data_IF_324716225249
#
_entry.id   IF_324716225249
#
_cell.length_a   1.000
_cell.length_b   1.000
_cell.length_c   1.000
_cell.angle_alpha   90.00
_cell.angle_beta   90.00
_cell.angle_gamma   90.00
#
_symmetry.space_group_name_H-M   'P 1'
#
loop_
_entity.id
_entity.type
_entity.pdbx_description
1 polymer ?
#
# COMPACT_ATOMS: atom_id res chain seq x y z
N UNK A 1 0.38 42.89 -0.01
CA UNK A 1 -0.80 41.86 0.00
C UNK A 1 -0.16 41.51 -1.23
N UNK A 2 1.11 40.65 -1.26
CA UNK A 2 1.78 39.78 -1.65
C UNK A 2 1.29 38.23 -1.91
N UNK A 3 0.29 37.74 -2.83
CA UNK A 3 -0.19 36.44 -3.34
C UNK A 3 0.58 35.39 -3.10
N UNK A 4 0.90 34.40 -2.30
CA UNK A 4 1.70 33.47 -2.46
C UNK A 4 0.98 32.05 -3.41
N UNK A 5 1.71 32.52 -4.24
CA UNK A 5 1.61 31.31 -5.38
C UNK A 5 1.47 29.54 -4.80
N UNK A 6 0.70 29.28 -4.72
CA UNK A 6 0.58 27.16 -4.34
C UNK A 6 1.82 26.49 -5.36
N UNK A 7 2.79 26.41 -4.66
CA UNK A 7 3.90 25.78 -4.84
C UNK A 7 3.61 24.22 -4.86
N UNK A 8 3.60 23.35 -5.83
CA UNK A 8 3.29 21.85 -5.59
C UNK A 8 4.23 21.21 -4.91
N UNK A 9 3.54 21.07 -4.14
CA UNK A 9 3.69 20.12 -2.77
C UNK A 9 3.87 18.75 -3.43
N UNK A 10 5.25 18.23 -3.55
CA UNK A 10 5.16 17.15 -4.15
C UNK A 10 4.75 16.31 -2.90
N UNK A 11 3.56 15.78 -2.49
CA UNK A 11 3.06 14.75 -1.51
C UNK A 11 4.01 13.35 -1.57
N UNK A 12 5.08 13.34 -0.84
CA UNK A 12 5.77 11.88 -0.42
C UNK A 12 4.33 10.55 -0.67
N UNK A 13 4.57 9.57 -0.93
CA UNK A 13 3.48 8.66 -1.75
C UNK A 13 3.03 8.32 -0.14
N UNK A 14 1.99 8.32 0.39
CA UNK A 14 1.41 8.47 1.77
C UNK A 14 1.09 7.10 1.47
N UNK A 15 1.57 6.27 2.96
CA UNK A 15 1.55 5.03 2.89
C UNK A 15 0.40 4.76 3.94
N UNK A 16 -0.80 3.83 3.15
CA UNK A 16 -2.28 4.02 4.32
C UNK A 16 -2.62 5.39 4.32
N UNK A 17 -4.20 5.43 5.16
CA UNK A 17 -4.62 6.48 5.57
C UNK A 17 -6.00 6.34 6.64
N UNK A 18 -6.23 6.99 6.97
CA UNK A 18 -7.60 7.39 7.83
C UNK A 18 -8.45 6.72 6.69
N UNK A 19 -9.38 5.96 6.95
CA UNK A 19 -10.88 5.43 6.35
C UNK A 19 -11.49 6.91 6.82
N UNK A 20 -11.68 7.75 7.30
CA UNK A 20 -12.77 9.16 7.21
C UNK A 20 -12.01 9.83 5.94
N UNK A 21 -10.95 10.15 5.82
CA UNK A 21 -10.41 10.61 4.39
C UNK A 21 -11.16 10.48 2.95
N UNK A 22 -11.07 11.64 2.47
CA UNK A 22 -11.37 11.23 1.00
C UNK A 22 -10.37 11.19 0.16
N UNK A 23 -11.47 9.90 -0.76
CA UNK A 23 -10.26 9.52 -1.63
C UNK A 23 -10.14 9.15 -3.32
N UNK A 24 -9.53 9.17 -4.20
CA UNK A 24 -9.62 8.98 -5.60
C UNK A 24 -10.91 8.29 -6.61
N UNK A 25 -11.61 7.87 -5.07
CA UNK A 25 -12.71 6.08 -5.66
C UNK A 25 -11.75 5.05 -5.90
N UNK A 26 -12.97 3.99 -6.22
CA UNK A 26 -12.21 2.72 -6.48
C UNK A 26 -12.21 2.58 -7.66
N UNK A 27 -11.42 1.23 -7.85
CA UNK A 27 -10.86 0.38 -9.25
C UNK A 27 -11.03 -1.02 -8.63
N UNK A 28 -12.44 -1.74 -8.70
CA UNK A 28 -12.14 -2.90 -8.34
C UNK A 28 -11.88 -4.38 -9.24
N UNK A 29 -10.79 -4.66 -9.31
CA UNK A 29 -9.94 -5.26 -10.83
C UNK A 29 -9.80 -6.63 -9.93
N UNK A 30 -9.74 -7.92 -11.23
CA UNK A 30 -9.64 -9.41 -11.01
C UNK A 30 -9.23 -9.81 -12.08
N UNK A 31 -7.85 -10.72 -11.95
CA UNK A 31 -7.41 -11.22 -13.17
C UNK A 31 -7.08 -12.86 -12.92
N UNK A 32 -7.73 -13.55 -14.20
CA UNK A 32 -7.35 -15.16 -14.32
C UNK A 32 -6.26 -15.28 -14.78
N UNK A 33 -5.13 -16.04 -14.95
CA UNK A 33 -3.93 -16.11 -15.29
C UNK A 33 -3.54 -17.40 -15.84
N UNK A 34 -2.72 -17.61 -16.72
CA UNK A 34 -1.88 -19.03 -17.10
C UNK A 34 -1.11 -19.25 -16.71
N UNK A 35 -0.95 -18.87 -15.53
CA UNK A 35 0.44 -19.24 -14.28
C UNK A 35 0.70 -18.08 -13.52
N UNK A 36 1.53 -18.48 -12.71
CA UNK A 36 1.72 -17.47 -10.96
C UNK A 36 3.14 -16.54 -10.94
N UNK A 37 3.44 -16.29 -12.44
CA UNK A 37 4.69 -15.53 -12.80
C UNK A 37 4.59 -14.08 -13.86
N UNK A 38 4.20 -13.12 -13.35
CA UNK A 38 4.23 -12.11 -14.60
C UNK A 38 5.13 -12.22 -15.57
N UNK A 39 4.82 -11.69 -16.56
CA UNK A 39 6.18 -11.83 -17.95
C UNK A 39 6.46 -12.87 -18.25
N UNK A 40 6.04 -14.12 -17.62
CA UNK A 40 5.75 -14.96 -18.26
C UNK A 40 4.65 -16.19 -18.50
N UNK A 41 3.81 -15.91 -17.37
CA UNK A 41 2.35 -16.30 -17.87
C UNK A 41 1.46 -15.16 -18.29
N UNK A 42 0.35 -14.69 -18.61
CA UNK A 42 -0.50 -13.83 -19.49
C UNK A 42 -1.51 -14.48 -18.55
N UNK A 43 -2.64 -12.78 -18.90
CA UNK A 43 -3.70 -12.61 -18.41
C UNK A 43 -4.37 -13.14 -19.45
N UNK A 44 -5.97 -14.42 -19.24
CA UNK A 44 -6.81 -15.31 -19.69
C UNK A 44 -8.26 -14.45 -18.96
N UNK A 45 -8.52 -13.44 -18.34
CA UNK A 45 -9.72 -13.18 -17.85
C UNK A 45 -9.16 -11.84 -17.02
N UNK A 46 -10.22 -10.84 -17.73
CA UNK A 46 -9.84 -9.42 -16.29
C UNK A 46 -11.44 -9.26 -16.78
N UNK A 47 -11.70 -8.69 -14.70
CA UNK A 47 -12.61 -7.74 -14.84
C UNK A 47 -12.23 -6.97 -14.08
N UNK A 48 -12.71 -5.41 -14.90
CA UNK A 48 -12.68 -3.90 -13.92
C UNK A 48 -13.62 -3.30 -13.74
N UNK A 49 -13.93 -2.94 -12.40
CA UNK A 49 -15.11 -2.45 -11.66
C UNK A 49 -15.07 -0.75 -11.39
N UNK A 50 -15.60 0.16 -11.96
CA UNK A 50 -15.32 1.64 -11.58
C UNK A 50 -15.96 1.82 -10.80
N UNK A 51 -16.65 2.21 -9.46
CA UNK A 51 -17.21 2.02 -8.54
C UNK A 51 -18.06 3.60 -8.36
N UNK A 52 -18.98 3.98 -8.22
CA UNK A 52 -19.07 5.62 -8.07
C UNK A 52 -19.37 5.10 -6.44
N UNK A 53 -19.30 6.94 -5.52
CA UNK A 53 -19.00 7.31 -4.34
C UNK A 53 -20.30 6.42 -3.32
N UNK A 54 -21.60 5.89 -4.15
CA UNK A 54 -22.50 5.36 -3.14
C UNK A 54 -21.65 3.74 -3.37
N UNK A 55 -20.75 3.68 -3.86
CA UNK A 55 -19.93 2.11 -4.33
C UNK A 55 -20.95 1.03 -4.94
N UNK A 56 -21.99 1.79 -5.94
CA UNK A 56 -22.03 1.37 -7.10
C UNK A 56 -20.88 0.99 -8.33
N UNK A 57 -21.24 0.21 -9.33
CA UNK A 57 -20.56 0.19 -10.66
C UNK A 57 -21.07 0.90 -11.34
N UNK A 58 -20.28 1.80 -11.92
CA UNK A 58 -21.10 2.95 -12.63
C UNK A 58 -20.20 2.70 -14.06
N UNK A 59 -18.98 2.15 -14.38
CA UNK A 59 -18.43 1.73 -15.57
C UNK A 59 -17.86 0.03 -15.33
N UNK A 60 -17.44 -0.75 -16.15
CA UNK A 60 -17.19 -1.67 -16.07
C UNK A 60 -16.59 -2.25 -17.38
N UNK A 61 -15.51 -3.42 -17.12
CA UNK A 61 -14.66 -3.88 -18.61
C UNK A 61 -14.66 -5.35 -18.18
N UNK A 62 -14.85 -6.15 -18.63
CA UNK A 62 -14.89 -7.40 -18.81
C UNK A 62 -14.54 -8.20 -19.62
N UNK A 63 -13.46 -9.09 -20.09
CA UNK A 63 -13.21 -9.54 -21.55
C UNK A 63 -12.15 -11.05 -20.70
N UNK A 64 -12.51 -12.17 -21.46
CA UNK A 64 -11.58 -13.14 -22.01
C UNK A 64 -11.01 -12.77 -22.72
N UNK A 65 -9.53 -13.52 -22.56
CA UNK A 65 -8.08 -13.02 -23.65
C UNK A 65 -7.46 -14.14 -24.23
N UNK A 66 -7.53 -13.61 -25.26
CA UNK A 66 -6.66 -14.91 -26.24
C UNK A 66 -4.93 -14.21 -25.57
N UNK A 67 -4.38 -15.42 -24.85
CA UNK A 67 -3.10 -15.05 -24.11
C UNK A 67 -1.95 -15.42 -25.02
N UNK A 68 -2.14 -16.21 -25.89
CA UNK A 68 -1.12 -16.58 -27.54
C UNK A 68 -0.17 -17.82 -27.32
N UNK A 69 -0.93 -18.90 -25.46
CA UNK A 69 -0.16 -19.52 -24.97
C UNK A 69 -1.17 -20.74 -24.56
N UNK A 70 0.05 -21.39 -24.01
CA UNK A 70 -1.15 -22.20 -22.89
C UNK A 70 -2.38 -21.35 -21.92
N UNK A 71 -3.45 -21.81 -21.93
CA UNK A 71 -4.55 -20.79 -20.63
C UNK A 71 -4.05 -21.34 -19.21
N UNK A 72 -2.99 -22.47 -19.11
CA UNK A 72 -2.66 -23.01 -17.87
C UNK A 72 -3.42 -23.73 -16.91
N UNK A 73 -3.45 -23.63 -15.71
CA UNK A 73 -4.29 -24.53 -14.64
C UNK A 73 -5.95 -24.49 -14.86
N UNK A 74 -6.23 -24.98 -16.45
CA UNK A 74 -8.42 -24.52 -16.36
C UNK A 74 -9.02 -25.20 -15.38
N UNK A 75 -8.34 -26.40 -14.71
CA UNK A 75 -9.44 -26.92 -13.64
C UNK A 75 -9.45 -25.72 -12.39
N UNK A 76 -8.55 -24.66 -12.16
CA UNK A 76 -9.10 -23.66 -11.30
C UNK A 76 -10.30 -22.75 -12.41
N UNK A 77 -9.48 -22.19 -13.36
CA UNK A 77 -10.53 -21.14 -13.81
C UNK A 77 -11.64 -21.73 -14.83
N UNK A 78 -11.87 -22.58 -15.27
CA UNK A 78 -12.57 -23.20 -16.22
C UNK A 78 -12.33 -22.57 -17.43
N UNK A 79 -11.44 -21.99 -18.40
CA UNK A 79 -11.24 -21.49 -19.17
C UNK A 79 -10.24 -22.27 -20.17
N UNK A 80 -10.74 -22.95 -20.87
CA UNK A 80 -10.18 -24.12 -22.14
C UNK A 80 -9.20 -22.86 -22.94
N UNK A 81 -8.53 -23.60 -24.05
CA UNK A 81 -7.90 -22.70 -25.30
C UNK A 81 -8.51 -22.72 -26.35
N UNK A 82 -9.70 -23.66 -26.50
CA UNK A 82 -10.83 -23.44 -27.46
C UNK A 82 -11.59 -21.81 -27.01
N UNK A 83 -12.09 -22.08 -25.97
CA UNK A 83 -12.71 -20.82 -25.38
C UNK A 83 -12.03 -19.57 -25.13
N UNK A 84 -10.64 -19.61 -25.27
CA UNK A 84 -10.30 -18.35 -25.36
C UNK A 84 -9.46 -17.97 -27.01
N UNK A 85 -9.72 -19.01 -27.95
CA UNK A 85 -9.37 -18.51 -28.91
C UNK A 85 -10.31 -17.49 -29.89
N UNK A 86 -9.56 -17.08 -30.57
CA UNK A 86 -10.32 -15.24 -30.99
C UNK A 86 -10.70 -14.62 -30.20
N UNK A 87 -10.25 -14.79 -29.22
CA UNK A 87 -11.00 -13.83 -27.74
C UNK A 87 -10.05 -12.19 -27.99
N UNK A 88 -10.18 -11.09 -27.69
CA UNK A 88 -9.19 -10.05 -28.02
C UNK A 88 -7.77 -10.41 -27.42
N UNK A 89 -6.67 -9.49 -27.68
CA UNK A 89 -5.51 -9.66 -26.84
C UNK A 89 -5.66 -8.40 -25.87
N UNK A 90 -4.72 -8.61 -24.91
CA UNK A 90 -4.22 -7.28 -24.14
C UNK A 90 -4.68 -5.82 -24.10
N UNK A 91 -3.42 -6.06 -26.03
CA UNK A 91 -3.65 -4.60 -26.35
C UNK A 91 -4.88 -4.16 -27.15
N UNK A 92 -5.73 -5.01 -27.51
CA UNK A 92 -7.34 -4.56 -27.57
C UNK A 92 -7.59 -4.08 -26.85
N UNK A 93 -7.54 -4.01 -25.29
CA UNK A 93 -8.70 -3.27 -24.32
C UNK A 93 -8.09 -2.89 -23.65
N UNK A 94 -6.66 -2.71 -23.41
CA UNK A 94 -6.04 -1.89 -22.78
C UNK A 94 -6.01 -0.27 -22.49
N UNK A 95 -6.36 0.04 -23.67
CA UNK A 95 -6.71 1.66 -23.79
C UNK A 95 -8.34 2.20 -22.71
N UNK A 96 -9.43 0.93 -23.07
CA UNK A 96 -10.54 0.69 -22.10
C UNK A 96 -10.16 0.91 -20.43
N UNK A 97 -9.09 0.04 -20.28
CA UNK A 97 -9.01 -0.38 -19.23
C UNK A 97 -8.02 1.01 -18.40
N UNK A 98 -7.14 1.61 -19.28
CA UNK A 98 -6.68 2.39 -18.93
C UNK A 98 -7.85 4.14 -18.55
N UNK A 99 -8.87 4.35 -19.06
CA UNK A 99 -9.91 5.11 -18.92
C UNK A 99 -10.65 4.60 -17.55
N UNK A 100 -11.24 3.68 -17.31
CA UNK A 100 -11.79 2.98 -15.98
C UNK A 100 -10.70 3.24 -15.10
N UNK A 101 -9.30 3.00 -15.20
CA UNK A 101 -8.61 2.90 -14.26
C UNK A 101 -8.12 4.77 -13.62
N UNK A 102 -8.07 5.29 -14.42
CA UNK A 102 -7.70 6.70 -14.56
C UNK A 102 -8.32 7.54 -13.18
N UNK A 103 -7.31 8.47 -12.57
CA UNK A 103 -8.10 8.76 -11.69
C UNK A 103 -8.57 8.01 -9.96
N UNK A 104 -8.18 6.72 -10.27
CA UNK A 104 -8.88 5.93 -9.01
C UNK A 104 -7.81 5.24 -8.67
N UNK A 105 -8.09 4.61 -7.17
CA UNK A 105 -6.88 3.74 -6.28
C UNK A 105 -7.72 2.60 -7.01
N UNK A 106 -6.67 1.13 -7.59
CA UNK A 106 -6.93 -0.31 -8.03
C UNK A 106 -7.00 -0.95 -6.12
N UNK A 107 -7.75 -1.58 -5.85
CA UNK A 107 -8.18 -2.76 -5.43
C UNK A 107 -8.83 -3.70 -5.91
N UNK A 108 -7.65 -4.41 -4.93
CA UNK A 108 -7.93 -6.08 -5.76
C UNK A 108 -8.05 -6.78 -4.48
N UNK A 109 -8.58 -8.35 -4.44
CA UNK A 109 -8.23 -9.22 -3.27
C UNK A 109 -6.94 -9.63 -2.75
N UNK A 110 -6.15 -9.85 -3.88
CA UNK A 110 -4.62 -10.01 -3.94
C UNK A 110 -3.81 -9.00 -4.54
N UNK A 111 -4.01 -7.72 -4.37
CA UNK A 111 -3.55 -6.60 -5.48
C UNK A 111 -2.45 -6.54 -5.53
N UNK A 112 -0.82 -7.62 -4.90
CA UNK A 112 -0.15 -7.98 -5.03
C UNK A 112 0.53 -8.75 -6.50
N UNK A 113 -0.73 -9.81 -6.93
CA UNK A 113 -0.74 -10.73 -7.66
C UNK A 113 -1.38 -9.87 -8.94
N UNK A 114 -2.88 -9.23 -8.90
CA UNK A 114 -3.20 -8.24 -9.45
C UNK A 114 -2.76 -7.30 -10.40
N UNK A 115 -2.34 -6.53 -9.98
CA UNK A 115 -1.37 -5.26 -10.31
C UNK A 115 -0.56 -5.58 -10.67
N UNK A 116 0.74 -6.70 -10.30
CA UNK A 116 1.76 -7.17 -10.92
C UNK A 116 1.38 -7.98 -12.70
N UNK A 117 0.38 -8.34 -13.01
CA UNK A 117 -0.18 -8.92 -14.09
C UNK A 117 -0.60 -8.02 -14.83
N UNK A 118 -1.39 -6.72 -14.50
CA UNK A 118 -1.31 -5.68 -14.77
C UNK A 118 -0.33 -5.03 -15.70
N UNK A 119 0.24 -4.79 -14.70
CA UNK A 119 1.98 -4.00 -15.15
C UNK A 119 2.54 -4.89 -15.97
N UNK A 120 2.71 -6.20 -16.20
CA UNK A 120 3.82 -7.32 -16.89
C UNK A 120 3.19 -6.41 -18.59
N UNK A 121 1.52 -6.99 -18.71
CA UNK A 121 0.65 -6.67 -20.08
C UNK A 121 0.90 -5.50 -20.12
N UNK A 122 1.13 -4.90 -19.56
CA UNK A 122 1.31 -3.30 -19.70
C UNK A 122 2.29 -2.84 -20.60
N UNK A 123 3.45 -2.82 -19.89
CA UNK A 123 5.06 -3.01 -20.12
C UNK A 123 4.83 -3.81 -21.74
N UNK A 124 4.74 -5.12 -21.92
CA UNK A 124 4.69 -5.84 -23.08
C UNK A 124 3.93 -5.09 -24.22
N UNK A 125 2.82 -4.22 -24.15
CA UNK A 125 2.06 -3.32 -24.84
C UNK A 125 2.46 -2.26 -25.03
N UNK A 126 3.54 -1.86 -24.50
CA UNK A 126 4.28 -0.35 -24.35
C UNK A 126 2.93 0.83 -24.09
N UNK A 127 2.24 0.30 -23.00
CA UNK A 127 1.17 1.25 -22.13
C UNK A 127 1.60 1.81 -20.56
N UNK A 128 1.08 2.88 -20.51
CA UNK A 128 1.28 3.17 -18.88
C UNK A 128 -0.15 3.00 -18.44
N UNK A 129 -0.45 2.18 -17.13
CA UNK A 129 -1.52 2.15 -16.21
C UNK A 129 -1.54 3.20 -15.62
N UNK A 130 -2.73 4.00 -15.06
CA UNK A 130 -2.75 5.26 -14.60
C UNK A 130 -2.80 5.30 -12.85
N UNK A 131 -2.17 4.25 -13.02
CA UNK A 131 -2.68 3.50 -11.50
C UNK A 131 -1.73 4.30 -10.50
N UNK A 132 -1.71 5.34 -9.68
CA UNK A 132 -0.91 5.44 -8.65
C UNK A 132 -0.83 5.27 -7.37
N UNK A 133 -1.93 4.51 -6.73
CA UNK A 133 -2.36 3.89 -5.65
C UNK A 133 -2.84 2.39 -5.58
N UNK A 134 -2.90 1.79 -5.01
CA UNK A 134 -2.95 0.05 -4.37
C UNK A 134 -3.91 -0.12 -3.48
N UNK A 135 -5.18 -0.89 -3.25
CA UNK A 135 -5.09 -1.35 -1.50
C UNK A 135 -5.86 -2.61 -1.95
N UNK A 136 -5.08 -3.90 -1.24
CA UNK A 136 -5.38 -5.15 -0.77
C UNK A 136 -6.15 -5.18 0.26
N UNK A 137 -7.57 -6.06 -0.10
CA UNK A 137 -8.79 -6.50 1.00
C UNK A 137 -8.54 -7.29 1.82
N UNK A 138 -7.37 -8.57 1.26
CA UNK A 138 -6.87 -9.16 2.43
C UNK A 138 -6.12 -8.24 3.50
N UNK A 139 -5.39 -7.17 2.99
CA UNK A 139 -4.68 -6.42 4.02
C UNK A 139 -5.73 -5.92 4.96
N UNK A 140 -6.58 -4.95 4.72
CA UNK A 140 -8.06 -4.52 4.90
C UNK A 140 -8.22 -5.17 6.20
N UNK A 141 -8.75 -6.79 5.51
CA UNK A 141 -9.08 -7.53 6.09
C UNK A 141 -8.48 -8.35 7.78
N UNK A 142 -7.29 -8.50 7.12
CA UNK A 142 -6.71 -8.50 8.65
C UNK A 142 -6.42 -7.97 9.45
N UNK A 143 -6.63 -6.53 8.95
CA UNK A 143 -6.41 -5.22 9.89
C UNK A 143 -7.69 -4.87 11.01
N UNK A 144 -8.89 -5.47 10.48
CA UNK A 144 -9.90 -5.69 10.84
C UNK A 144 -10.35 -6.78 11.95
N UNK A 145 -9.68 -7.58 11.55
CA UNK A 145 -9.74 -8.91 12.96
C UNK A 145 -11.28 -8.90 12.89
N UNK A 146 -11.54 -9.53 11.67
CA UNK A 146 -12.89 -10.12 11.47
C UNK A 146 -13.23 -11.64 12.17
N UNK A 147 -12.49 -12.28 12.67
CA UNK A 147 -12.93 -13.61 13.01
C UNK A 147 -12.85 -14.76 12.36
N UNK A 148 -12.61 -14.42 10.92
CA UNK A 148 -13.08 -15.26 10.22
C UNK A 148 -11.67 -16.33 9.66
N UNK A 149 -12.34 -18.01 9.89
CA UNK A 149 -11.38 -19.09 9.54
C UNK A 149 -10.29 -18.60 8.56
N UNK A 150 -9.87 -18.23 7.39
CA UNK A 150 -9.31 -17.76 6.58
C UNK A 150 -9.55 -15.96 6.12
N UNK A 151 -8.79 -15.54 5.26
CA UNK A 151 -9.08 -14.29 4.02
C UNK A 151 -9.01 -14.51 2.65
N UNK A 152 -9.23 -15.53 2.40
CA UNK A 152 -9.93 -15.96 0.97
C UNK A 152 -11.14 -15.11 0.27
N UNK A 153 -11.42 -15.11 -0.62
CA UNK A 153 -12.74 -14.26 -1.18
C UNK A 153 -13.78 -14.65 -0.74
N UNK A 154 -14.00 -16.16 -1.09
CA UNK A 154 -15.38 -17.04 -0.70
C UNK A 154 -15.76 -16.95 0.88
N UNK A 155 -14.20 -16.81 1.58
CA UNK A 155 -14.54 -16.82 3.24
C UNK A 155 -15.60 -15.66 3.78
N UNK A 156 -14.39 -14.59 3.25
CA UNK A 156 -15.18 -12.97 3.02
C UNK A 156 -16.24 -12.46 2.62
N UNK A 157 -17.29 -13.52 1.38
CA UNK A 157 -18.28 -13.28 0.85
C UNK A 157 -18.85 -13.78 2.02
N UNK A 158 -19.21 -15.05 2.35
CA UNK A 158 -19.79 -15.59 3.52
C UNK A 158 -20.27 -14.84 4.65
N UNK A 159 -18.67 -14.06 4.86
CA UNK A 159 -18.77 -13.72 6.07
C UNK A 159 -19.88 -11.95 6.11
N UNK A 160 -19.79 -11.64 5.25
CA UNK A 160 -20.51 -10.64 4.89
C UNK A 160 -21.98 -10.18 4.03
N UNK A 161 -21.84 -11.86 4.09
CA UNK A 161 -23.64 -12.60 3.51
C UNK A 161 -23.96 -12.21 2.03
N UNK A 162 -22.67 -11.91 1.30
CA UNK A 162 -22.57 -12.05 -0.18
C UNK A 162 -22.53 -13.34 -0.86
N UNK A 163 -23.17 -13.28 -1.95
CA UNK A 163 -23.22 -14.71 -2.60
C UNK A 163 -21.69 -14.89 -3.83
N UNK A 164 -21.46 -15.68 -3.81
CA UNK A 164 -20.71 -16.00 -4.72
C UNK A 164 -21.13 -17.37 -5.73
N UNK A 165 -21.06 -16.83 -7.16
CA UNK A 165 -21.86 -17.69 -7.70
C UNK A 165 -20.97 -18.77 -8.70
N UNK A 166 -19.35 -18.54 -9.29
CA UNK A 166 -18.80 -19.09 -9.76
C UNK A 166 -17.56 -18.19 -9.31
N UNK A 167 -16.73 -19.18 -7.86
CA UNK A 167 -15.74 -19.00 -7.67
C UNK A 167 -14.49 -19.16 -8.60
N UNK A 168 -13.47 -18.48 -9.14
CA UNK A 168 -12.55 -18.12 -9.85
C UNK A 168 -12.84 -17.81 -11.64
N UNK A 169 -13.78 -16.88 -11.29
CA UNK A 169 -14.78 -16.24 -12.29
C UNK A 169 -14.24 -14.93 -12.12
N UNK A 170 -13.21 -14.32 -13.31
CA UNK A 170 -12.71 -12.33 -12.95
C UNK A 170 -13.63 -11.67 -12.66
N UNK A 171 -14.92 -12.29 -13.34
CA UNK A 171 -16.21 -10.98 -13.18
C UNK A 171 -17.03 -11.56 -11.78
N UNK A 172 -17.32 -12.77 -12.17
CA UNK A 172 -17.71 -12.96 -10.19
C UNK A 172 -17.62 -12.74 -8.78
N UNK A 173 -15.82 -12.37 -9.22
CA UNK A 173 -14.91 -12.62 -8.45
C UNK A 173 -15.06 -10.51 -7.98
N UNK A 174 -14.46 -9.88 -9.08
CA UNK A 174 -14.64 -8.40 -8.92
C UNK A 174 -16.26 -8.20 -8.43
N UNK A 175 -17.15 -8.18 -9.09
CA UNK A 175 -18.81 -8.11 -8.21
C UNK A 175 -18.40 -8.64 -6.56
N UNK A 176 -18.37 -9.89 -6.30
CA UNK A 176 -18.48 -9.60 -4.91
C UNK A 176 -17.27 -9.32 -4.16
N UNK A 177 -16.15 -8.84 -4.85
CA UNK A 177 -15.11 -7.91 -3.84
C UNK A 177 -15.71 -6.41 -3.70
N UNK A 178 -16.95 -5.85 -5.30
CA UNK A 178 -16.91 -4.80 -5.16
C UNK A 178 -18.53 -4.47 -3.95
N UNK A 179 -19.25 -5.61 -3.90
CA UNK A 179 -19.98 -6.14 -2.55
C UNK A 179 -19.35 -6.11 -1.39
N UNK A 180 -18.24 -6.71 -1.22
CA UNK A 180 -17.69 -6.59 0.03
C UNK A 180 -16.76 -5.26 0.22
N UNK A 181 -16.22 -4.60 -0.56
CA UNK A 181 -15.49 -3.63 -0.18
C UNK A 181 -16.76 -2.72 0.41
N UNK A 182 -17.82 -2.33 0.34
CA UNK A 182 -18.71 -0.92 1.26
C UNK A 182 -19.14 -1.32 2.45
N UNK A 183 -19.12 -2.43 3.05
CA UNK A 183 -19.59 -2.95 4.34
C UNK A 183 -18.27 -2.87 5.25
N UNK A 184 -17.18 -3.30 4.56
CA UNK A 184 -15.28 -3.59 4.63
C UNK A 184 -14.95 -2.18 5.13
N UNK A 185 -15.22 -0.78 4.34
CA UNK A 185 -14.85 0.53 4.58
C UNK A 185 -15.89 1.21 5.43
N UNK A 186 -17.05 0.69 5.75
CA UNK A 186 -18.02 1.07 6.75
C UNK A 186 -17.26 0.79 8.01
N UNK A 187 -17.03 -1.02 8.13
CA UNK A 187 -16.25 -1.22 9.58
C UNK A 187 -15.05 -0.43 9.75
N UNK A 188 -14.09 -0.34 8.98
CA UNK A 188 -13.29 0.58 8.57
C UNK A 188 -12.94 2.05 9.96
N UNK A 189 -13.87 2.92 9.01
CA UNK A 189 -14.43 3.98 9.54
C UNK A 189 -14.82 3.84 11.31
N UNK A 190 -15.76 2.85 11.57
CA UNK A 190 -16.43 2.65 12.73
C UNK A 190 -15.31 2.29 13.67
N UNK A 191 -14.06 1.28 13.52
CA UNK A 191 -13.11 1.27 13.90
C UNK A 191 -11.92 2.31 14.13
N UNK A 192 -11.93 3.09 12.76
CA UNK A 192 -10.83 3.79 12.93
C UNK A 192 -9.79 3.25 12.58
N UNK A 193 -10.02 2.00 11.57
CA UNK A 193 -8.86 1.44 10.97
C UNK A 193 -8.65 2.00 9.84
N UNK A 194 -7.10 2.37 9.75
CA UNK A 194 -6.55 2.99 8.12
C UNK A 194 -6.80 1.63 7.00
N UNK A 195 -7.02 2.62 6.03
CA UNK A 195 -7.12 1.69 4.55
C UNK A 195 -5.62 1.61 4.15
N UNK A 196 -5.21 0.15 3.99
CA UNK A 196 -3.91 -0.27 3.29
C UNK A 196 -3.61 0.08 1.80
N UNK A 197 -3.77 1.81 2.03
CA UNK A 197 -3.55 2.42 0.46
C UNK A 197 -2.47 2.76 -0.18
N UNK A 198 -1.43 1.82 -0.72
CA UNK A 198 0.09 1.84 -0.98
C UNK A 198 0.37 2.79 -2.63
N UNK A 199 0.84 3.58 -2.33
CA UNK A 199 2.02 4.18 -3.62
C UNK A 199 2.05 2.90 -4.23
N UNK A 200 2.09 3.02 -5.68
CA UNK A 200 3.07 2.51 -7.10
C UNK A 200 3.89 3.33 -7.75
N UNK A 201 5.26 3.16 -8.11
CA UNK A 201 5.85 4.00 -8.91
C UNK A 201 6.39 3.33 -10.00
N UNK A 202 6.40 4.21 -11.06
CA UNK A 202 6.72 3.87 -12.42
C UNK A 202 7.69 4.41 -13.09
N UNK A 203 8.73 3.83 -14.08
CA UNK A 203 10.32 4.48 -14.43
C UNK A 203 9.43 4.50 -16.04
N UNK A 204 9.78 5.87 -16.43
CA UNK A 204 9.93 6.33 -17.57
C UNK A 204 11.58 5.91 -18.02
N UNK A 205 11.87 5.45 -19.28
CA UNK A 205 13.24 5.10 -19.89
C UNK A 205 13.22 6.08 -20.79
N UNK A 206 14.84 6.34 -21.29
CA UNK A 206 15.04 7.12 -22.66
C UNK A 206 14.69 7.00 -24.10
N UNK A 207 14.00 5.26 -24.04
CA UNK A 207 13.32 5.37 -25.39
C UNK A 207 11.82 5.32 -24.98
N UNK A 208 11.11 5.70 -24.32
CA UNK A 208 9.96 5.90 -24.35
C UNK A 208 9.48 4.61 -23.51
N UNK A 209 9.80 3.80 -23.18
CA UNK A 209 9.39 2.03 -22.82
C UNK A 209 9.28 2.99 -20.89
N UNK A 210 7.76 2.26 -20.53
CA UNK A 210 7.46 2.54 -19.11
C UNK A 210 7.63 1.10 -18.56
N UNK A 211 7.88 1.34 -17.38
CA UNK A 211 8.36 -0.10 -16.47
C UNK A 211 7.39 0.25 -15.17
N UNK A 212 6.83 -0.51 -14.98
CA UNK A 212 6.50 -0.76 -13.34
C UNK A 212 7.12 -1.22 -12.21
N UNK A 213 7.30 -0.34 -11.12
CA UNK A 213 8.02 -1.12 -9.87
C UNK A 213 7.35 -2.55 -8.96
N UNK A 214 8.18 -3.38 -8.76
CA UNK A 214 7.21 -4.51 -8.26
C UNK A 214 6.27 -3.51 -6.54
N UNK A 215 5.61 -4.08 -6.31
CA UNK A 215 5.25 -3.70 -5.06
C UNK A 215 5.78 -4.70 -3.75
N UNK A 216 6.81 -4.39 -3.66
CA UNK A 216 7.79 -4.46 -1.98
C UNK A 216 6.82 -4.73 -0.77
N UNK A 217 7.44 -5.09 -0.10
CA UNK A 217 6.47 -5.04 1.64
C UNK A 217 7.33 -3.99 2.33
N UNK A 218 5.94 -3.54 2.59
CA UNK A 218 6.62 -1.88 3.34
C UNK A 218 7.63 -2.23 4.21
N UNK A 219 7.67 -2.62 5.38
CA UNK A 219 8.93 -2.67 5.84
C UNK A 219 10.29 -2.68 5.32
N UNK A 220 10.71 -3.27 4.16
CA UNK A 220 11.89 -3.29 3.23
C UNK A 220 12.05 -2.12 2.39
N UNK A 221 11.08 -1.42 2.11
CA UNK A 221 11.00 0.31 1.97
C UNK A 221 10.97 1.04 2.90
N UNK A 222 10.58 1.56 3.80
CA UNK A 222 9.98 2.43 4.73
C UNK A 222 12.12 2.53 5.38
N UNK A 223 12.40 0.71 5.98
CA UNK A 223 13.91 0.98 6.28
C UNK A 223 14.89 1.64 5.72
N UNK A 224 14.33 2.29 4.38
CA UNK A 224 15.38 2.70 3.57
C UNK A 224 14.65 4.43 3.53
N UNK A 225 13.77 4.68 3.81
CA UNK A 225 12.66 6.01 3.31
C UNK A 225 13.95 7.33 4.43
N UNK A 226 14.80 8.16 3.93
CA UNK A 226 14.97 9.05 4.05
C UNK A 226 13.79 10.07 5.08
N UNK A 227 14.27 10.27 6.33
CA UNK A 227 13.71 11.14 6.59
C UNK A 227 13.87 12.72 7.37
N UNK A 228 12.92 13.71 6.86
CA UNK A 228 13.05 15.00 7.05
C UNK A 228 13.61 15.95 8.25
N UNK A 229 13.79 14.81 9.14
CA UNK A 229 13.78 15.72 10.53
C UNK A 229 15.01 14.91 11.28
N UNK A 230 16.35 15.24 12.05
CA UNK A 230 16.77 15.05 12.66
C UNK A 230 16.11 13.97 13.71
N UNK A 231 17.19 13.08 14.13
CA UNK A 231 16.58 12.37 15.13
C UNK A 231 17.30 12.68 16.30
N UNK A 232 15.53 13.57 17.21
CA UNK A 232 16.15 14.10 18.35
C UNK A 232 17.10 13.47 19.69
N UNK A 233 17.04 11.98 19.25
CA UNK A 233 17.25 10.79 20.58
C UNK A 233 16.02 9.60 20.90
N UNK A 234 16.86 9.85 22.06
CA UNK A 234 15.99 8.42 23.17
C UNK A 234 14.42 9.45 23.55
N UNK A 235 13.11 8.27 23.11
CA UNK A 235 12.12 8.85 23.80
C UNK A 235 12.10 8.80 25.38
N UNK A 236 11.20 9.78 26.09
CA UNK A 236 11.13 9.90 27.35
C UNK A 236 9.66 9.36 27.75
N UNK A 237 9.62 8.78 28.98
CA UNK A 237 7.99 8.56 28.92
C UNK A 237 7.57 9.61 29.52
N UNK A 238 6.20 10.39 29.46
CA UNK A 238 5.75 11.54 30.02
C UNK A 238 5.77 12.64 28.81
N UNK A 239 6.95 12.58 27.87
CA UNK A 239 7.09 13.10 26.67
C UNK A 239 5.77 12.82 25.86
N UNK A 240 5.67 14.62 24.30
CA UNK A 240 5.44 13.85 23.11
C UNK A 240 6.55 13.15 22.67
N UNK A 241 5.99 12.21 21.29
CA UNK A 241 7.09 11.82 20.46
C UNK A 241 7.29 13.14 19.17
N UNK A 242 8.23 13.35 19.14
CA UNK A 242 8.95 14.01 18.09
C UNK A 242 9.33 13.78 16.66
N UNK A 243 9.33 14.34 15.83
CA UNK A 243 9.46 13.84 14.62
C UNK A 243 10.87 13.90 14.28
N UNK A 244 11.31 12.63 13.42
CA UNK A 244 12.99 12.13 13.36
C UNK A 244 13.37 11.14 14.08
N UNK A 245 12.30 10.84 15.09
CA UNK A 245 12.78 9.65 15.92
C UNK A 245 12.54 8.68 15.65
N UNK A 246 13.74 7.69 15.80
CA UNK A 246 13.48 6.18 14.49
C UNK A 246 13.06 5.29 15.73
N UNK A 247 12.01 4.88 15.13
CA UNK A 247 10.95 3.64 15.49
C UNK A 247 11.52 2.49 15.13
N UNK A 248 12.22 1.67 16.14
CA UNK A 248 11.71 -0.04 15.64
C UNK A 248 10.51 -0.74 16.34
N UNK A 249 10.00 -2.27 15.78
CA UNK A 249 9.41 -2.30 15.78
C UNK A 249 9.38 -4.24 15.98
N UNK A 250 9.28 -4.54 17.56
CA UNK A 250 9.28 -5.96 17.86
C UNK A 250 8.23 -7.33 17.33
N UNK A 251 8.02 -8.18 17.58
CA UNK A 251 7.36 -9.29 16.98
C UNK A 251 6.09 -9.17 17.79
N UNK A 252 6.63 -8.84 18.88
CA UNK A 252 5.46 -9.00 20.46
C UNK A 252 4.50 -7.63 20.32
N UNK A 253 3.90 -7.37 18.94
CA UNK A 253 2.89 -6.57 18.99
C UNK A 253 1.31 -7.21 18.60
N UNK A 254 0.59 -6.41 18.65
CA UNK A 254 -0.86 -7.07 18.53
C UNK A 254 -1.30 -6.63 17.09
N UNK A 255 -1.28 -5.07 16.80
CA UNK A 255 -1.16 -4.68 15.53
C UNK A 255 -0.04 -4.92 14.45
N UNK A 256 -0.56 -5.06 13.25
CA UNK A 256 0.09 -5.19 12.14
C UNK A 256 0.72 -4.38 11.83
N UNK A 257 2.68 -5.23 11.59
CA UNK A 257 4.03 -4.25 11.51
C UNK A 257 3.13 -3.18 10.37
N UNK A 258 2.84 -3.50 9.25
CA UNK A 258 2.29 -2.38 7.97
C UNK A 258 1.53 -1.48 8.57
N UNK A 259 0.33 -1.50 9.67
CA UNK A 259 -0.01 -0.33 9.86
C UNK A 259 0.33 0.32 10.68
N UNK A 260 1.59 -0.06 11.87
CA UNK A 260 2.24 0.51 12.38
C UNK A 260 3.58 1.51 11.92
N UNK A 261 3.68 1.11 10.57
CA UNK A 261 4.79 1.72 10.05
C UNK A 261 4.09 2.48 9.17
N UNK A 262 3.22 2.13 8.64
CA UNK A 262 2.67 3.19 8.01
C UNK A 262 1.94 4.83 8.82
N UNK A 263 1.83 4.68 10.56
CA UNK A 263 1.46 5.27 11.02
C UNK A 263 2.56 6.22 11.67
N UNK A 264 3.74 5.65 11.82
CA UNK A 264 4.84 6.17 11.72
C UNK A 264 5.49 7.05 11.10
N UNK A 265 5.18 7.09 9.86
CA UNK A 265 5.75 7.14 8.58
C UNK A 265 4.78 8.93 8.27
N UNK A 266 3.79 8.51 8.48
CA UNK A 266 2.74 9.93 8.51
C UNK A 266 3.12 10.72 9.61
N UNK A 267 3.32 10.22 10.99
CA UNK A 267 3.64 11.20 11.68
C UNK A 267 4.66 11.61 11.88
N UNK A 268 5.79 11.50 10.65
CA UNK A 268 7.44 11.88 10.79
C UNK A 268 7.75 11.81 11.46
N UNK A 269 7.90 10.33 11.75
CA UNK A 269 9.03 9.51 12.33
C UNK A 269 9.42 8.08 11.63
N UNK A 270 10.42 8.00 12.18
CA UNK A 270 11.78 6.83 10.49
C UNK A 270 11.27 5.82 11.61
N UNK A 271 11.28 4.78 10.19
CA UNK A 271 10.79 3.22 10.82
C UNK A 271 12.65 2.85 10.66
N UNK A 272 12.60 1.25 11.51
CA UNK A 272 14.19 1.40 11.60
C UNK A 272 13.84 -0.68 11.71
N UNK A 273 14.36 -1.24 10.55
CA UNK A 273 14.82 -2.37 11.45
C UNK A 273 15.59 -2.90 11.93
N UNK A 274 16.17 -2.20 12.49
CA UNK A 274 17.30 -2.48 13.29
C UNK A 274 17.39 -1.68 14.67
N UNK A 275 17.61 -2.35 15.84
CA UNK A 275 17.52 -1.24 16.51
C UNK A 275 19.08 -1.43 17.42
N UNK A 276 19.43 -0.01 17.42
CA UNK A 276 20.73 0.42 18.01
C UNK A 276 20.74 1.43 18.89
N UNK A 277 22.14 2.14 19.00
CA UNK A 277 22.33 3.40 19.90
C UNK A 277 21.55 4.71 19.35
N UNK A 278 21.25 4.40 18.15
CA UNK A 278 20.60 5.79 17.64
C UNK A 278 18.75 5.85 17.93
N UNK A 279 18.57 4.02 17.90
CA UNK A 279 17.01 3.79 17.90
C UNK A 279 15.80 4.37 19.04
N UNK A 280 15.45 5.68 18.75
CA UNK A 280 14.23 6.18 19.87
C UNK A 280 13.77 5.66 20.75
N UNK A 281 13.11 4.67 20.16
CA UNK A 281 12.49 3.86 20.85
C UNK A 281 12.04 2.06 19.91
N UNK A 282 11.47 1.54 21.03
CA UNK A 282 10.60 0.42 20.36
C UNK A 282 9.81 -0.39 20.37
N UNK A 283 8.62 0.09 19.79
CA UNK A 283 7.20 -0.70 20.14
C UNK A 283 7.33 -2.29 20.67
N UNK A 284 6.88 -2.82 21.77
CA UNK A 284 6.95 -4.05 22.06
C UNK A 284 6.23 -3.88 23.06
N UNK A 285 4.83 -4.98 23.43
CA UNK A 285 4.05 -5.21 24.27
C UNK A 285 4.21 -5.99 26.05
N UNK A 286 5.49 -6.43 25.07
CA UNK A 286 5.79 -7.59 26.25
C UNK A 286 6.96 -6.83 27.14
N UNK A 287 6.46 -6.43 28.80
CA UNK A 287 7.17 -5.88 29.34
C UNK A 287 8.97 -6.39 29.50
N UNK A 288 9.05 -7.57 29.12
CA UNK A 288 10.49 -8.24 29.76
C UNK A 288 10.55 -8.95 28.66
N UNK A 289 10.87 -8.86 27.30
CA UNK A 289 11.19 -10.11 26.08
C UNK A 289 12.19 -10.47 26.13
N UNK A 290 12.55 -11.75 26.25
CA UNK A 290 13.39 -12.77 26.32
C UNK A 290 14.25 -13.11 25.27
N UNK A 291 14.05 -12.46 24.00
CA UNK A 291 14.79 -12.22 22.68
C UNK A 291 14.18 -11.09 21.72
N UNK A 292 14.92 -10.89 20.78
CA UNK A 292 14.49 -9.99 19.47
C UNK A 292 14.76 -8.80 19.73
N UNK A 293 14.10 -8.05 19.29
CA UNK A 293 14.35 -6.43 19.25
C UNK A 293 13.83 -5.86 20.67
N UNK A 294 12.96 -6.09 21.29
CA UNK A 294 12.84 -5.89 22.46
C UNK A 294 13.70 -6.20 23.50
N UNK A 295 14.08 -7.42 23.53
CA UNK A 295 15.00 -7.97 24.04
C UNK A 295 16.99 -6.81 24.25
N UNK A 296 16.84 -6.99 22.82
CA UNK A 296 18.40 -5.88 22.40
C UNK A 296 17.92 -4.40 22.57
N UNK A 297 16.61 -4.29 22.46
CA UNK A 297 16.51 -2.61 23.02
C UNK A 297 16.85 -2.51 24.27
N UNK A 298 16.26 -3.59 25.50
CA UNK A 298 16.91 -3.80 27.20
C UNK A 298 18.38 -3.87 27.80
N UNK A 299 19.36 -4.71 26.05
CA UNK A 299 20.96 -4.41 26.67
C UNK A 299 21.15 -2.87 26.08
N UNK A 300 20.41 -2.61 25.23
CA UNK A 300 20.72 -0.96 24.80
C UNK A 300 20.31 0.19 25.23
N UNK A 301 19.77 -0.16 26.86
CA UNK A 301 18.86 0.78 27.40
C UNK A 301 17.84 2.12 26.30
N UNK A 302 17.40 1.75 25.29
CA UNK A 302 16.30 2.12 24.12
C UNK A 302 14.91 1.40 24.89
N UNK A 303 13.70 2.99 25.08
CA UNK A 303 12.83 2.52 25.71
C UNK A 303 11.73 1.35 24.93
N UNK A 304 10.61 0.77 25.83
CA UNK A 304 10.01 0.19 24.95
C UNK A 304 8.38 0.81 25.36
N UNK A 305 7.70 0.81 24.12
CA UNK A 305 6.37 1.40 24.42
C UNK A 305 5.30 0.41 23.66
N UNK A 306 4.30 0.17 24.37
CA UNK A 306 3.78 -1.28 23.82
C UNK A 306 2.75 -0.19 22.05
N UNK A 307 2.11 -0.88 21.23
CA UNK A 307 1.38 0.05 20.39
C UNK A 307 0.37 0.54 20.62
N UNK A 308 -0.69 0.34 21.17
CA UNK A 308 -1.77 0.77 21.76
C UNK A 308 -1.40 2.59 22.39
N UNK A 309 -0.29 2.22 23.18
CA UNK A 309 0.45 3.78 23.64
C UNK A 309 1.62 4.50 22.54
N UNK A 310 2.00 4.26 21.20
CA UNK A 310 2.39 4.35 20.16
C UNK A 310 0.95 5.10 19.75
N UNK A 311 0.35 4.23 19.56
CA UNK A 311 -1.21 4.83 18.55
C UNK A 311 -1.78 5.99 19.23
N UNK A 312 -1.98 6.10 20.75
CA UNK A 312 -2.18 7.12 21.43
C UNK A 312 -1.73 8.40 21.21
N UNK A 313 -0.28 8.66 21.26
CA UNK A 313 1.25 8.97 20.88
C UNK A 313 1.37 10.00 19.84
N UNK A 314 0.93 9.64 18.69
CA UNK A 314 1.05 9.58 17.74
C UNK A 314 -0.04 10.93 16.85
N UNK A 315 -1.43 10.92 17.49
CA UNK A 315 -2.12 12.20 17.43
C UNK A 315 -1.27 13.59 18.20
N UNK A 316 -0.55 13.49 18.75
CA UNK A 316 0.23 14.40 19.86
C UNK A 316 1.60 14.35 19.21
N UNK A 317 1.98 13.99 18.17
CA UNK A 317 3.63 14.22 17.78
C UNK A 317 4.27 15.90 17.31
N UNK A 318 5.45 16.61 17.76
CA UNK A 318 5.41 17.48 17.93
C UNK A 318 6.28 17.91 17.14
N UNK A 319 7.19 19.10 16.02
CA UNK A 319 7.60 19.42 15.31
C UNK A 319 9.58 18.57 15.83
N UNK A 320 10.33 18.41 14.68
CA UNK A 320 11.02 18.21 14.48
C UNK A 320 12.47 19.20 14.31
N UNK A 321 13.33 19.00 14.33
CA UNK A 321 14.31 19.95 13.63
C UNK A 321 14.82 19.56 11.91
N UNK A 322 14.11 20.04 10.67
CA UNK A 322 14.46 19.78 9.36
C UNK A 322 16.12 19.83 9.08
N UNK A 323 16.13 18.45 8.68
CA UNK A 323 17.49 18.51 7.84
C UNK A 323 17.85 19.87 6.73
N UNK A 324 17.10 20.36 6.21
CA UNK A 324 17.50 21.43 5.31
C UNK A 324 17.92 23.07 6.02
N UNK A 325 17.52 23.40 7.72
CA UNK A 325 17.60 23.93 8.73
C UNK A 325 18.79 23.84 9.55
N UNK A 326 19.59 22.55 9.14
CA UNK A 326 20.61 22.37 9.36
C UNK A 326 21.82 22.56 8.58
N UNK A 327 21.59 22.85 7.19
CA UNK A 327 22.20 22.81 6.08
C UNK A 327 22.67 24.28 5.68
N UNK A 328 22.49 25.22 6.42
CA UNK A 328 22.41 26.89 6.28
C UNK A 328 22.97 27.10 7.34
N UNK A 329 24.39 27.33 7.88
CA UNK A 329 24.79 28.11 8.49
C UNK A 329 26.70 28.58 8.31
N UNK A 330 26.54 27.99 6.57
CA UNK A 330 27.95 28.79 6.15
C UNK A 330 27.26 29.80 4.90
N UNK A 331 27.38 31.07 4.62
CA UNK A 331 27.86 32.19 4.15
C UNK A 331 27.20 32.91 4.53
N UNK A 332 27.35 33.45 6.02
CA UNK A 332 27.57 34.73 6.13
C UNK A 332 28.88 34.96 7.24
N UNK A 333 29.58 34.56 7.23
CA UNK A 333 31.46 35.05 7.80
C UNK A 333 31.92 35.73 6.36
N UNK A 334 32.07 37.19 6.99
CA UNK A 334 32.73 38.58 6.78
C UNK A 334 33.92 37.93 5.57
N UNK A 335 34.24 38.39 4.14
CA UNK A 335 35.38 38.49 3.50
C UNK A 335 35.73 39.68 4.52
N UNK A 336 36.70 39.50 5.31
CA UNK A 336 38.18 40.58 5.16
C UNK A 336 39.15 40.38 3.96
N UNK A 337 39.01 40.98 3.62
CA UNK A 337 40.09 41.29 2.31
C UNK A 337 40.99 42.33 2.56
N UNK A 338 42.03 41.83 3.54
CA UNK A 338 43.81 42.92 4.06
C UNK A 338 44.91 42.14 2.72
N UNK A 339 45.45 43.45 2.63
CA UNK A 339 46.02 43.40 1.17
C UNK A 339 47.36 42.23 1.40
#
# INVERSE_FOLDING_TARGET
>A
MSQIQPGCRRLTPSWGRPAEDAGAGWAVVDVETSGFRPGQARIVSIAALALGDDGNVEHSLYSLLNPGVDPGPTHVHGLTAEMLDGQPTFADIVDHLVELLDGRTLVAHNVGFDYSFLAAEAELVNRQLPTDTVMCTVELARRLDLGTENLRLETLAAHWGVDQMKPHDALDDALVLAQILKPVLVRARERKVWLPVHPVTRRTWPNGLVTHDELRPLKAVASRLPCAYLNPGRFIAGRPLVQGMRVALSAEVKRTHEELIERILHAGLAYTDIVDVETSLVVCNESRPEQGKGFHAAELGVPLLADEDLLRLLDGVVGGTGIEEFTDTTLAGDQYALF
#
